data_IF_348434683584
#
_entry.id   IF_348434683584
#
_cell.length_a   1.000
_cell.length_b   1.000
_cell.length_c   1.000
_cell.angle_alpha   90.00
_cell.angle_beta   90.00
_cell.angle_gamma   90.00
#
_symmetry.space_group_name_H-M   'P 1'
#
loop_
_entity.id
_entity.type
_entity.pdbx_description
1 polymer ?
#
# COMPACT_ATOMS: atom_id res chain seq x y z
N UNK A 1 -40.06 3.83 -0.13
CA UNK A 1 -39.41 2.59 -0.42
C UNK A 1 -39.14 2.82 -1.87
N UNK A 2 -37.59 2.60 -2.15
CA UNK A 2 -37.40 2.35 -3.64
C UNK A 2 -37.75 3.63 -4.56
N UNK A 3 -36.68 4.18 -5.25
CA UNK A 3 -35.38 3.25 -6.01
C UNK A 3 -34.24 3.83 -6.02
N UNK A 4 -33.00 3.78 -5.68
CA UNK A 4 -31.56 4.02 -6.19
C UNK A 4 -31.55 4.19 -8.03
N UNK A 5 -31.06 5.40 -8.10
CA UNK A 5 -30.31 5.49 -9.92
C UNK A 5 -29.21 5.33 -9.70
N UNK A 6 -28.84 4.24 -9.99
CA UNK A 6 -27.33 3.53 -10.64
C UNK A 6 -26.91 4.31 -11.89
N UNK A 7 -26.29 5.43 -11.93
CA UNK A 7 -25.69 5.41 -13.48
C UNK A 7 -24.53 5.26 -13.75
N UNK A 8 -24.43 4.05 -14.49
CA UNK A 8 -23.59 3.39 -15.45
C UNK A 8 -23.09 3.98 -16.38
N UNK A 9 -21.78 3.86 -16.41
CA UNK A 9 -20.86 4.85 -17.67
C UNK A 9 -20.54 3.49 -18.14
N UNK A 10 -20.78 3.65 -19.50
CA UNK A 10 -20.50 2.36 -20.23
C UNK A 10 -18.75 2.89 -21.25
N UNK A 11 -18.27 2.49 -21.16
CA UNK A 11 -16.89 2.34 -22.10
C UNK A 11 -16.62 1.44 -22.94
N UNK A 12 -16.48 2.15 -24.50
CA UNK A 12 -16.83 1.65 -25.80
C UNK A 12 -15.91 0.57 -26.06
N UNK A 13 -15.83 -0.96 -26.54
CA UNK A 13 -14.55 -1.89 -26.71
C UNK A 13 -14.72 -1.73 -28.14
N UNK A 14 -13.37 -1.06 -28.84
CA UNK A 14 -13.14 -1.24 -30.16
C UNK A 14 -12.26 -2.55 -30.66
N UNK A 15 -12.96 -3.78 -31.48
CA UNK A 15 -12.17 -4.56 -31.98
C UNK A 15 -11.58 -4.38 -32.99
N UNK A 16 -10.43 -4.59 -33.08
CA UNK A 16 -10.35 -4.68 -34.60
C UNK A 16 -9.84 -5.96 -35.07
N UNK A 17 -9.72 -6.66 -36.32
CA UNK A 17 -9.50 -7.81 -36.48
C UNK A 17 -8.95 -7.69 -38.00
N UNK A 18 -7.65 -8.32 -38.17
CA UNK A 18 -6.84 -9.53 -38.92
C UNK A 18 -5.51 -9.44 -39.47
N UNK A 19 -4.88 -10.53 -39.74
CA UNK A 19 -5.29 -11.61 -40.39
C UNK A 19 -4.11 -12.93 -41.12
N UNK A 20 -4.25 -13.94 -41.22
CA UNK A 20 -3.13 -15.00 -41.90
C UNK A 20 -2.04 -15.60 -41.56
N UNK A 21 -2.28 -16.45 -41.10
CA UNK A 21 -1.16 -17.68 -41.13
C UNK A 21 -1.40 -18.45 -42.93
N UNK A 22 -0.38 -19.03 -43.47
CA UNK A 22 -0.02 -20.75 -43.17
C UNK A 22 1.32 -21.14 -42.90
N UNK A 23 1.78 -22.60 -42.55
CA UNK A 23 2.51 -23.37 -41.88
C UNK A 23 3.31 -24.03 -42.95
N UNK A 24 4.05 -25.27 -43.17
CA UNK A 24 4.96 -26.02 -42.36
C UNK A 24 6.02 -26.30 -42.65
N UNK A 25 6.80 -27.11 -41.74
CA UNK A 25 8.21 -28.17 -42.04
C UNK A 25 8.22 -28.74 -40.92
N UNK A 26 8.27 -29.96 -41.72
CA UNK A 26 8.19 -31.42 -40.29
C UNK A 26 9.63 -32.01 -40.41
N UNK A 27 10.28 -32.22 -38.90
CA UNK A 27 11.36 -33.30 -39.13
C UNK A 27 11.30 -33.92 -37.31
N UNK A 28 10.88 -35.66 -37.75
CA UNK A 28 11.17 -36.47 -36.79
C UNK A 28 12.16 -37.63 -37.55
N UNK A 29 12.48 -38.31 -36.52
CA UNK A 29 12.62 -38.98 -35.48
C UNK A 29 14.18 -39.58 -34.61
N UNK A 30 14.50 -39.83 -33.57
CA UNK A 30 14.87 -41.00 -33.41
C UNK A 30 15.12 -40.78 -31.41
N UNK A 31 14.42 -42.78 -31.79
CA UNK A 31 14.08 -43.10 -30.14
C UNK A 31 14.83 -43.81 -29.47
N UNK A 32 15.06 -44.06 -28.29
CA UNK A 32 15.08 -45.34 -27.08
C UNK A 32 15.53 -44.05 -25.50
N UNK A 33 14.92 -45.11 -24.69
CA UNK A 33 14.79 -46.28 -23.98
C UNK A 33 14.75 -46.34 -22.74
N UNK A 34 13.59 -46.72 -21.60
CA UNK A 34 13.29 -47.84 -20.61
C UNK A 34 14.24 -47.32 -19.69
N UNK A 35 13.47 -47.13 -17.95
CA UNK A 35 13.20 -48.18 -17.08
C UNK A 35 13.11 -47.63 -16.00
N UNK A 36 12.08 -48.33 -15.36
CA UNK A 36 12.13 -48.25 -13.85
C UNK A 36 11.88 -47.02 -12.84
N UNK A 37 10.15 -47.14 -12.60
CA UNK A 37 10.51 -46.57 -10.68
C UNK A 37 11.02 -47.53 -9.93
N UNK A 38 10.89 -47.10 -8.34
CA UNK A 38 9.96 -47.72 -7.44
C UNK A 38 9.43 -46.86 -6.55
N UNK A 39 8.14 -47.20 -6.10
CA UNK A 39 7.80 -47.21 -4.74
C UNK A 39 7.40 -45.87 -3.72
N UNK A 40 6.55 -45.54 -3.31
CA UNK A 40 5.91 -44.59 -2.56
C UNK A 40 6.64 -45.17 -1.21
N UNK A 41 6.95 -45.24 0.46
CA UNK A 41 6.62 -45.20 1.48
C UNK A 41 6.13 -43.62 2.06
N UNK A 42 5.04 -43.64 2.21
CA UNK A 42 3.93 -42.28 2.40
C UNK A 42 4.00 -42.64 4.42
N UNK A 43 4.90 -41.67 4.89
CA UNK A 43 5.39 -41.95 6.63
C UNK A 43 3.89 -40.43 6.62
N UNK A 44 3.12 -40.84 7.84
CA UNK A 44 1.66 -39.65 7.63
C UNK A 44 2.98 -38.75 8.78
N UNK A 45 2.96 -37.99 8.56
CA UNK A 45 3.72 -36.31 9.14
C UNK A 45 2.41 -35.94 9.33
N UNK A 46 2.09 -36.20 10.53
CA UNK A 46 1.20 -35.00 11.68
C UNK A 46 1.45 -33.97 11.65
N UNK A 47 0.86 -32.91 10.13
CA UNK A 47 0.87 -31.78 10.11
C UNK A 47 0.19 -31.02 11.18
N UNK A 48 0.64 -30.27 12.22
CA UNK A 48 -0.09 -29.41 12.88
C UNK A 48 -0.64 -28.03 11.64
N UNK A 49 -2.16 -28.46 11.88
CA UNK A 49 -3.20 -27.36 11.19
C UNK A 49 -2.83 -26.16 12.11
N UNK A 50 -1.88 -25.27 11.13
CA UNK A 50 -1.66 -24.22 11.25
C UNK A 50 -3.01 -23.53 10.41
N UNK A 51 -4.18 -22.76 11.97
CA UNK A 51 -4.97 -21.98 11.10
C UNK A 51 -4.22 -20.73 10.67
N UNK A 52 -3.48 -20.69 9.56
CA UNK A 52 -2.76 -19.49 9.27
C UNK A 52 -3.79 -18.71 8.94
N UNK A 53 -4.17 -17.33 10.05
CA UNK A 53 -4.89 -16.24 10.03
C UNK A 53 -3.31 -15.78 9.57
N UNK A 54 -3.32 -15.25 8.22
CA UNK A 54 -2.01 -14.13 8.40
C UNK A 54 -2.05 -12.95 9.03
N UNK A 55 -1.83 -12.79 10.30
CA UNK A 55 -1.54 -11.50 11.00
C UNK A 55 -0.64 -10.92 10.72
N UNK A 56 -0.52 -9.48 10.03
CA UNK A 56 0.43 -8.58 9.79
C UNK A 56 1.77 -8.81 10.40
N UNK A 57 2.60 -8.85 10.70
CA UNK A 57 3.62 -8.04 11.57
C UNK A 57 3.78 -6.94 12.32
N UNK A 58 3.83 -6.51 13.54
CA UNK A 58 2.91 -5.39 14.32
C UNK A 58 4.21 -4.02 13.54
N UNK A 59 3.83 -3.05 12.87
CA UNK A 59 4.45 -1.76 12.53
C UNK A 59 5.55 -1.47 13.12
N UNK A 60 5.55 -1.73 14.59
CA UNK A 60 6.68 -1.18 14.89
C UNK A 60 7.78 -2.08 15.01
N UNK A 61 7.77 -2.99 14.37
CA UNK A 61 9.28 -3.28 14.16
C UNK A 61 10.22 -2.88 12.71
N UNK A 62 9.36 -1.38 12.36
CA UNK A 62 9.77 -0.66 11.57
C UNK A 62 10.56 0.75 12.20
N UNK A 63 9.85 0.86 13.54
CA UNK A 63 10.44 2.18 13.82
C UNK A 63 12.15 2.58 13.56
N UNK A 64 13.00 1.65 13.44
CA UNK A 64 14.08 2.32 12.99
C UNK A 64 14.07 3.14 11.54
N UNK A 65 13.32 2.33 10.78
CA UNK A 65 13.20 2.84 9.00
C UNK A 65 12.27 4.14 9.45
N UNK A 66 11.06 4.05 10.36
CA UNK A 66 10.69 5.23 10.26
C UNK A 66 11.04 6.52 10.93
N UNK A 67 11.86 6.27 11.98
CA UNK A 67 12.45 7.49 12.30
C UNK A 67 13.95 7.65 11.67
N UNK A 68 14.60 7.08 10.63
CA UNK A 68 15.40 7.42 9.81
C UNK A 68 15.02 8.07 8.66
N UNK A 69 13.42 7.93 7.84
CA UNK A 69 12.65 8.05 7.02
C UNK A 69 12.07 9.97 7.19
N UNK A 70 11.39 9.65 8.45
CA UNK A 70 10.74 11.24 9.42
C UNK A 70 12.03 11.75 9.63
N UNK A 71 12.78 11.88 9.93
CA UNK A 71 14.35 12.69 9.81
C UNK A 71 14.49 12.95 8.22
N UNK A 72 14.76 12.51 7.62
CA UNK A 72 15.18 12.98 6.01
C UNK A 72 14.12 13.55 5.46
N UNK A 73 12.76 13.48 5.53
CA UNK A 73 11.38 14.05 5.29
C UNK A 73 11.42 15.53 6.05
N UNK A 74 11.57 15.41 7.42
CA UNK A 74 11.40 16.76 8.18
C UNK A 74 10.09 16.80 8.70
N UNK A 75 9.38 15.12 9.04
CA UNK A 75 7.78 15.10 9.34
C UNK A 75 8.35 14.33 11.06
N UNK A 76 7.15 14.55 11.70
CA UNK A 76 7.24 13.43 12.79
C UNK A 76 7.08 12.06 12.97
N UNK A 77 7.90 11.27 13.04
CA UNK A 77 8.02 9.77 13.29
C UNK A 77 6.66 9.24 13.95
N UNK A 78 6.17 9.56 15.09
CA UNK A 78 5.41 9.29 15.74
C UNK A 78 4.36 9.39 14.68
N UNK A 79 3.91 10.16 14.20
CA UNK A 79 2.78 10.49 13.11
C UNK A 79 2.97 9.54 11.81
N UNK A 80 4.54 9.07 10.97
CA UNK A 80 4.25 7.98 10.25
C UNK A 80 4.00 6.60 10.76
N UNK A 81 4.71 6.23 11.68
CA UNK A 81 3.88 4.97 12.48
C UNK A 81 2.68 4.83 13.06
N UNK A 82 1.93 5.96 13.52
CA UNK A 82 0.57 5.62 13.42
C UNK A 82 -0.28 5.80 12.23
N UNK A 83 0.16 5.97 11.04
CA UNK A 83 -0.19 6.02 9.85
C UNK A 83 0.05 4.54 9.01
N UNK A 84 1.04 4.26 9.48
CA UNK A 84 1.18 2.41 9.13
C UNK A 84 0.46 1.40 10.14
N UNK A 85 0.16 1.83 11.28
CA UNK A 85 -0.53 1.13 12.19
C UNK A 85 -2.30 1.10 11.31
N UNK A 86 -2.90 2.13 10.95
CA UNK A 86 -4.03 2.19 10.26
C UNK A 86 -4.38 2.19 8.80
N UNK A 87 -2.91 1.75 8.46
CA UNK A 87 -2.79 1.06 6.77
C UNK A 87 -2.69 -0.63 6.99
N UNK A 88 -2.21 -0.83 8.72
CA UNK A 88 -2.41 -2.26 8.70
C UNK A 88 -3.78 -3.54 8.55
N UNK A 89 -4.17 -2.65 8.11
CA UNK A 89 -5.90 -3.11 7.75
C UNK A 89 -5.97 -5.13 7.29
N UNK A 90 -5.12 -4.63 6.06
CA UNK A 90 -4.97 -5.79 5.21
C UNK A 90 -3.52 -5.97 5.11
N UNK A 91 -3.70 -7.53 4.88
CA UNK A 91 -2.09 -8.35 5.34
C UNK A 91 -1.35 -7.77 3.60
N UNK A 92 -0.30 -7.31 3.76
CA UNK A 92 1.07 -6.88 3.06
C UNK A 92 1.99 -8.00 2.75
N UNK A 93 1.29 -8.89 2.59
CA UNK A 93 2.33 -10.07 1.50
C UNK A 93 2.55 -9.60 0.30
N UNK A 94 4.09 -9.66 0.00
CA UNK A 94 4.41 -9.08 -0.99
C UNK A 94 3.94 -10.51 -2.14
N UNK A 95 4.32 -11.16 -2.29
CA UNK A 95 3.33 -12.51 -3.32
C UNK A 95 1.96 -12.25 -3.47
N UNK A 96 1.22 -11.86 -2.47
CA UNK A 96 -0.09 -11.62 -3.05
C UNK A 96 -0.18 -10.12 -3.52
N UNK A 97 0.46 -9.06 -2.80
CA UNK A 97 0.32 -7.62 -3.39
C UNK A 97 0.52 -7.48 -4.89
N UNK A 98 1.88 -8.78 -5.56
CA UNK A 98 2.42 -8.64 -6.63
C UNK A 98 1.41 -9.66 -7.50
N UNK A 99 0.50 -10.64 -7.46
CA UNK A 99 -0.48 -10.97 -7.89
C UNK A 99 -1.46 -10.15 -8.10
N UNK A 100 -2.01 -9.18 -7.00
CA UNK A 100 -3.05 -8.20 -6.56
C UNK A 100 -2.57 -6.87 -8.29
N UNK A 101 -1.15 -6.35 -7.90
CA UNK A 101 -0.78 -5.57 -8.79
C UNK A 101 -0.81 -5.87 -10.66
N UNK A 102 -0.78 -7.47 -10.88
CA UNK A 102 -0.70 -7.92 -12.21
C UNK A 102 -2.43 -7.05 -12.41
N UNK A 103 -3.73 -7.57 -11.66
CA UNK A 103 -5.35 -7.08 -11.52
C UNK A 103 -5.32 -5.81 -11.77
N UNK A 104 -4.91 -5.03 -11.23
CA UNK A 104 -5.26 -3.73 -10.61
C UNK A 104 -4.49 -2.64 -10.57
N UNK A 105 -3.57 -2.38 -11.50
CA UNK A 105 -2.08 -1.72 -11.87
C UNK A 105 -1.67 -0.06 -11.37
N UNK A 106 -3.71 0.10 -10.85
CA UNK A 106 -3.71 1.35 -10.01
C UNK A 106 -3.94 1.41 -8.32
N UNK A 107 -3.71 -0.22 -7.80
CA UNK A 107 -3.94 -0.02 -6.52
C UNK A 107 -3.19 0.46 -5.34
N UNK A 108 -2.99 0.27 -4.22
CA UNK A 108 -2.16 0.78 -3.33
C UNK A 108 -1.63 -0.13 -2.73
N UNK A 109 -0.22 -0.04 -2.68
CA UNK A 109 0.97 -1.17 -2.07
C UNK A 109 1.53 -0.54 -1.47
N UNK A 110 2.57 -2.07 -0.40
CA UNK A 110 3.46 -2.24 0.29
C UNK A 110 2.33 -1.64 1.80
N UNK A 111 3.47 -1.47 3.02
CA UNK A 111 3.23 -1.22 4.33
C UNK A 111 2.66 0.35 4.59
N UNK A 112 2.92 1.19 3.35
CA UNK A 112 2.33 2.32 3.99
C UNK A 112 0.98 2.27 2.61
N UNK A 113 0.50 1.58 2.01
CA UNK A 113 -0.90 1.15 1.34
C UNK A 113 -0.82 2.41 0.23
N UNK A 114 0.53 2.48 -0.30
CA UNK A 114 0.73 3.91 -1.56
C UNK A 114 0.03 3.79 -2.67
N UNK A 115 -1.00 5.15 -3.07
CA UNK A 115 -1.45 5.03 -4.52
C UNK A 115 0.00 5.25 -5.52
N UNK A 116 -0.35 4.90 -6.68
CA UNK A 116 1.12 5.13 -8.18
C UNK A 116 1.03 6.33 -8.01
N UNK A 117 0.10 7.29 -8.34
CA UNK A 117 -0.35 8.43 -8.43
C UNK A 117 0.49 9.53 -7.52
N UNK A 118 -0.02 9.00 -5.91
CA UNK A 118 0.64 9.86 -4.94
C UNK A 118 2.55 9.61 -4.82
N UNK A 119 2.94 8.05 -4.90
CA UNK A 119 4.36 7.85 -5.17
C UNK A 119 4.85 8.45 -6.28
N UNK A 120 4.32 8.70 -7.23
CA UNK A 120 4.99 8.90 -8.99
C UNK A 120 5.22 10.64 -8.67
N UNK A 121 4.29 11.14 -7.97
CA UNK A 121 4.83 12.70 -7.64
C UNK A 121 5.52 12.76 -6.39
N UNK A 122 5.52 12.23 -5.37
CA UNK A 122 6.31 12.15 -4.01
C UNK A 122 7.61 11.96 -4.23
N UNK A 123 7.90 10.86 -5.64
CA UNK A 123 9.61 10.74 -5.32
C UNK A 123 10.47 11.68 -6.33
N UNK A 124 9.67 12.77 -6.56
CA UNK A 124 10.39 13.78 -8.03
C UNK A 124 11.50 14.41 -6.98
N UNK A 125 12.74 14.24 -7.81
CA UNK A 125 13.99 15.01 -7.05
C UNK A 125 14.29 14.97 -5.71
N UNK A 126 13.71 13.66 -5.43
CA UNK A 126 13.98 13.16 -3.96
C UNK A 126 15.29 11.73 -4.01
N UNK A 127 15.80 11.40 -2.53
CA UNK A 127 16.95 10.20 -2.54
C UNK A 127 16.71 9.05 -3.43
N UNK A 128 15.14 8.58 -3.94
CA UNK A 128 14.40 7.43 -4.38
C UNK A 128 13.48 7.87 -5.60
N UNK A 129 13.89 8.84 -5.78
CA UNK A 129 13.12 9.03 -7.76
C UNK A 129 14.15 8.15 -8.67
N UNK A 130 14.46 7.53 -8.40
CA UNK A 130 15.04 6.69 -9.30
C UNK A 130 14.19 4.60 -9.23
N UNK A 131 13.89 4.91 -8.30
CA UNK A 131 12.75 3.69 -7.87
C UNK A 131 11.62 3.74 -8.10
N UNK A 132 11.03 2.50 -8.77
CA UNK A 132 9.71 2.43 -9.40
C UNK A 132 8.83 1.69 -8.00
N UNK A 133 7.70 2.62 -8.11
CA UNK A 133 6.49 2.16 -7.60
C UNK A 133 6.14 0.65 -7.14
N UNK A 134 6.42 -0.32 -8.43
CA UNK A 134 6.48 -1.64 -8.07
C UNK A 134 6.77 -2.38 -7.16
N UNK A 135 8.28 -1.88 -6.64
CA UNK A 135 8.90 -2.49 -5.69
C UNK A 135 8.63 -2.00 -3.78
N UNK A 136 7.44 -1.38 -4.06
CA UNK A 136 6.61 -1.24 -2.45
C UNK A 136 6.18 -2.42 -2.23
N UNK A 137 5.79 -3.35 -2.32
CA UNK A 137 5.60 -4.67 -1.65
C UNK A 137 6.59 -5.36 -1.25
N UNK A 138 8.05 -5.11 -1.79
CA UNK A 138 9.09 -5.79 -1.45
C UNK A 138 9.99 -5.29 -0.84
N UNK A 139 9.96 -3.74 -0.68
CA UNK A 139 10.95 -2.99 0.06
C UNK A 139 10.05 -2.21 1.17
N UNK A 140 9.70 -2.55 2.33
CA UNK A 140 8.89 -1.49 3.20
C UNK A 140 9.70 -0.56 3.34
N UNK A 141 11.28 -0.14 3.60
CA UNK A 141 11.79 1.11 3.82
C UNK A 141 11.21 2.10 2.49
N UNK A 142 11.01 1.52 0.94
CA UNK A 142 11.02 2.72 0.01
C UNK A 142 9.56 3.02 0.44
N UNK A 143 8.45 1.83 0.57
CA UNK A 143 7.31 2.38 1.27
C UNK A 143 7.40 3.48 2.53
N UNK A 144 7.70 3.57 3.40
CA UNK A 144 7.80 4.21 4.78
C UNK A 144 8.82 5.58 4.07
N UNK A 145 9.92 5.19 3.02
CA UNK A 145 10.16 6.37 2.81
C UNK A 145 9.24 7.67 1.66
N UNK A 146 8.71 6.43 0.96
CA UNK A 146 7.64 7.65 0.16
C UNK A 146 6.55 7.75 0.58
N UNK A 147 6.18 7.19 2.19
CA UNK A 147 5.07 7.86 3.55
C UNK A 147 5.62 9.23 3.70
N UNK A 148 6.60 9.18 4.17
CA UNK A 148 6.93 9.92 4.93
C UNK A 148 7.25 11.59 4.52
N UNK A 149 7.85 11.20 2.83
CA UNK A 149 8.02 12.69 1.85
C UNK A 149 6.81 12.98 1.16
N UNK A 150 5.79 12.27 1.29
CA UNK A 150 4.28 12.76 0.96
C UNK A 150 4.05 13.56 2.43
N UNK A 151 4.13 13.13 3.15
CA UNK A 151 3.57 14.20 4.33
C UNK A 151 3.97 15.17 4.41
N UNK A 152 5.42 15.27 3.64
CA UNK A 152 6.28 16.47 4.00
C UNK A 152 5.37 17.42 3.08
N UNK A 153 4.87 16.43 1.51
CA UNK A 153 4.17 17.41 0.60
C UNK A 153 2.85 17.96 0.88
N UNK A 154 2.66 17.60 1.82
CA UNK A 154 1.42 17.52 2.74
C UNK A 154 1.09 18.74 3.75
N UNK A 155 2.18 19.13 4.37
CA UNK A 155 2.88 19.61 5.46
C UNK A 155 2.55 21.27 4.38
N UNK A 156 4.07 20.91 3.83
CA UNK A 156 3.93 22.30 2.92
C UNK A 156 2.61 23.07 2.33
N UNK A 157 1.07 22.21 2.30
CA UNK A 157 0.28 22.49 1.48
C UNK A 157 -0.59 23.08 2.87
N UNK A 158 -0.69 22.76 3.80
CA UNK A 158 -1.20 23.16 4.91
C UNK A 158 -1.00 24.85 4.82
N UNK A 159 -2.56 25.41 5.69
CA UNK A 159 -2.61 27.05 5.98
C UNK A 159 -1.78 26.88 6.94
N UNK A 160 -0.86 28.66 7.21
CA UNK A 160 -0.17 28.69 8.22
C UNK A 160 -0.88 28.47 9.68
N UNK A 161 -2.24 29.11 9.47
CA UNK A 161 -3.32 29.09 10.82
C UNK A 161 -4.46 28.31 10.26
N UNK A 162 -5.00 27.10 10.55
CA UNK A 162 -5.98 26.28 10.03
C UNK A 162 -6.82 26.73 11.34
N UNK A 163 -8.37 26.09 11.47
CA UNK A 163 -9.55 26.73 12.32
C UNK A 163 -10.37 25.42 12.22
N UNK A 164 -9.79 24.95 13.46
CA UNK A 164 -10.40 23.71 13.46
C UNK A 164 -10.75 22.87 14.97
N UNK A 165 -10.51 21.91 15.23
CA UNK A 165 -10.32 20.85 16.46
C UNK A 165 -8.91 19.99 15.83
N UNK A 166 -8.89 19.78 15.23
CA UNK A 166 -7.93 19.12 14.54
C UNK A 166 -6.46 19.96 14.84
N UNK A 167 -5.54 18.64 15.49
CA UNK A 167 -3.97 19.07 14.65
C UNK A 167 -3.04 19.13 13.73
N UNK A 168 -2.18 19.60 13.36
CA UNK A 168 -1.48 19.79 12.68
C UNK A 168 -1.33 17.94 11.91
N UNK A 169 -0.55 17.59 12.86
CA UNK A 169 -0.46 15.94 12.46
C UNK A 169 -1.94 14.84 12.56
N UNK A 170 -3.40 15.48 12.83
CA UNK A 170 -4.39 14.86 12.52
C UNK A 170 -4.75 15.57 10.82
N UNK A 171 -4.55 16.49 10.92
CA UNK A 171 -4.27 17.74 9.36
C UNK A 171 -4.12 16.55 8.45
N UNK A 172 -2.25 16.09 8.73
CA UNK A 172 -1.58 15.28 7.51
C UNK A 172 -2.18 13.99 7.45
N UNK A 173 -2.59 13.24 8.69
CA UNK A 173 -3.58 11.94 8.67
C UNK A 173 -4.49 11.62 7.62
N UNK A 174 -5.79 12.85 8.09
CA UNK A 174 -6.44 12.66 6.77
C UNK A 174 -6.07 13.31 5.52
N UNK A 175 -5.03 14.18 5.06
CA UNK A 175 -4.70 14.56 3.96
C UNK A 175 -4.24 12.84 3.56
N UNK A 176 -3.20 12.10 4.31
CA UNK A 176 -3.05 11.17 4.19
C UNK A 176 -4.05 10.03 3.09
N UNK A 177 -5.02 10.42 4.41
CA UNK A 177 -6.16 9.33 3.79
C UNK A 177 -7.16 9.91 2.99
N UNK A 178 -7.56 11.14 2.85
CA UNK A 178 -8.45 11.62 1.92
C UNK A 178 -8.08 12.68 0.83
N UNK A 179 -6.94 12.66 1.06
CA UNK A 179 -5.85 13.63 0.15
C UNK A 179 -6.49 15.30 0.43
N UNK A 180 -5.32 15.64 -0.09
CA UNK A 180 -4.64 17.33 -0.19
C UNK A 180 -5.89 18.27 0.10
N UNK A 181 -6.89 17.92 -1.09
CA UNK A 181 -7.95 19.18 -1.26
C UNK A 181 -8.92 18.64 0.27
N UNK A 182 -9.20 17.51 0.58
CA UNK A 182 -10.22 17.05 1.42
C UNK A 182 -9.21 17.88 3.52
N UNK A 183 -7.86 17.37 3.13
CA UNK A 183 -7.24 18.33 4.24
C UNK A 183 -7.21 19.73 3.75
N UNK A 184 -7.43 20.55 3.32
CA UNK A 184 -7.35 21.79 3.05
C UNK A 184 -9.19 22.25 3.59
N UNK A 185 -9.74 21.38 3.35
CA UNK A 185 -11.06 21.58 3.72
C UNK A 185 -11.70 21.60 5.53
N UNK A 186 -10.97 20.63 6.02
CA UNK A 186 -11.12 20.22 6.93
C UNK A 186 -10.31 21.16 8.05
N UNK A 187 -8.86 21.58 7.76
CA UNK A 187 -8.34 22.77 8.26
C UNK A 187 -8.81 24.04 8.58
N UNK A 188 -10.39 24.21 7.63
CA UNK A 188 -11.04 25.55 7.16
C UNK A 188 -12.31 24.59 8.41
N UNK A 189 -12.03 23.74 9.18
CA UNK A 189 -13.58 23.21 9.97
C UNK A 189 -14.73 22.75 9.14
N UNK A 190 -14.28 22.02 8.15
CA UNK A 190 -15.48 21.23 7.30
C UNK A 190 -15.60 19.83 7.84
N UNK A 191 -16.70 19.63 8.54
CA UNK A 191 -16.35 17.79 9.38
C UNK A 191 -16.05 17.06 8.81
N UNK A 192 -15.48 15.98 8.93
CA UNK A 192 -15.25 14.71 7.99
C UNK A 192 -16.19 13.84 8.23
N UNK A 193 -16.44 13.03 6.94
CA UNK A 193 -17.40 12.05 7.06
C UNK A 193 -16.76 10.71 7.48
N UNK A 194 -17.80 10.02 8.01
CA UNK A 194 -17.69 8.39 8.60
C UNK A 194 -16.38 7.75 8.61
N UNK A 195 -16.08 7.55 7.39
CA UNK A 195 -14.23 7.28 6.93
C UNK A 195 -13.57 7.77 7.51
N UNK A 196 -13.66 9.10 7.18
CA UNK A 196 -12.27 10.02 7.74
C UNK A 196 -12.71 9.76 9.59
N UNK A 197 -13.58 9.93 9.90
CA UNK A 197 -13.72 9.97 11.39
C UNK A 197 -13.17 8.67 11.99
N UNK A 198 -13.41 7.17 11.35
CA UNK A 198 -13.11 6.30 11.71
C UNK A 198 -11.56 6.37 11.74
N UNK A 199 -11.18 6.90 10.59
CA UNK A 199 -9.30 7.00 10.41
C UNK A 199 -8.96 7.57 11.17
N UNK A 200 -9.16 9.06 11.89
CA UNK A 200 -9.01 9.29 12.86
C UNK A 200 -8.78 8.52 14.29
N UNK A 201 -9.86 8.10 14.62
CA UNK A 201 -9.87 7.40 15.59
C UNK A 201 -8.93 6.45 15.69
N UNK A 202 -9.04 5.50 14.51
CA UNK A 202 -7.89 4.90 14.39
C UNK A 202 -6.56 4.91 15.15
N UNK A 203 -6.22 6.14 13.97
CA UNK A 203 -4.87 7.13 14.68
C UNK A 203 -4.74 7.31 16.22
N UNK A 204 -5.71 7.70 16.84
CA UNK A 204 -6.19 8.33 18.08
C UNK A 204 -5.30 7.39 19.23
N UNK A 205 -6.53 6.11 18.44
CA UNK A 205 -5.87 4.59 19.35
C UNK A 205 -4.52 4.32 19.34
N UNK A 206 -3.92 4.42 18.36
CA UNK A 206 -2.74 3.34 18.09
C UNK A 206 -1.32 4.68 18.47
N UNK A 207 -1.55 6.24 18.49
CA UNK A 207 -0.50 7.33 18.88
C UNK A 207 0.49 6.97 20.11
N UNK A 208 -0.14 6.71 21.33
CA UNK A 208 0.64 6.49 22.57
C UNK A 208 1.66 5.36 21.91
N UNK A 209 1.25 4.37 21.39
CA UNK A 209 1.88 2.62 20.69
C UNK A 209 2.72 3.30 19.78
N UNK A 210 2.80 4.19 18.94
CA UNK A 210 3.55 4.13 17.95
C UNK A 210 4.53 5.59 18.71
N UNK A 211 4.09 6.72 19.56
CA UNK A 211 5.44 7.01 20.58
C UNK A 211 6.58 6.37 20.81
N UNK A 212 5.89 5.55 21.76
CA UNK A 212 6.76 4.68 22.70
C UNK A 212 7.48 3.43 22.12
N UNK A 213 7.25 3.50 20.43
CA UNK A 213 8.29 2.58 19.60
C UNK A 213 8.98 3.71 18.96
N UNK A 214 9.04 4.40 18.77
CA UNK A 214 9.41 5.40 18.14
C UNK A 214 10.48 6.33 18.78
N UNK A 215 10.48 6.17 20.34
CA UNK A 215 11.28 6.57 21.29
C UNK A 215 12.13 5.92 21.58
N UNK A 216 12.37 4.77 21.48
CA UNK A 216 12.96 3.79 21.55
C UNK A 216 14.81 3.90 21.04
N UNK A 217 15.65 4.04 21.13
CA UNK A 217 16.85 3.88 20.52
C UNK A 217 17.49 2.52 19.97
#
# INVERSE_FOLDING_TARGET
>A
MRPYRVLAAACVLALATAGCAPAPVAGAPATSTSAAAPASSSAPATSPSAEAGTVNPDPAKFAPQVIARAREAGVDPQLVLAILYNEDYKPHDPQLERAWQNLKPDAAFGVANMHRATYEQSRRGRPFAGRDWQELPDDPDLAIQAEAWYLHDLAAQLPAKHSGQFTTDELLALGYNAGPGNMKAFARGTKPGAQAETYLTDLRATWAKAGAAVEKP
#
